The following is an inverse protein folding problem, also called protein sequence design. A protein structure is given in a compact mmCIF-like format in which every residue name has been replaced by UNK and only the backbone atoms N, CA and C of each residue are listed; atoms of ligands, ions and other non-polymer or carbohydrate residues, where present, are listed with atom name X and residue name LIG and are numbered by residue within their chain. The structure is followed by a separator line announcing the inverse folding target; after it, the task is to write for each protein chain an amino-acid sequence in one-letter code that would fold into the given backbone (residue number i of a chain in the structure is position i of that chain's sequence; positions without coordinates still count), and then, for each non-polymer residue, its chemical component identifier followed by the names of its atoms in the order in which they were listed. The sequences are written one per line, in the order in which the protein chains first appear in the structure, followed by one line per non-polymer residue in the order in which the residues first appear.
data_IF_780369039167
#
_entry.id   IF_780369039167
#
_cell.length_a   1.000
_cell.length_b   1.000
_cell.length_c   1.000
_cell.angle_alpha   90.00
_cell.angle_beta   90.00
_cell.angle_gamma   90.00
#
_symmetry.space_group_name_H-M   'P 1'
#
loop_
_entity.id
_entity.type
_entity.pdbx_description
1 polymer ?
#
# COMPACT_ATOMS: atom_id res chain seq x y z
N UNK A 1 13.88 7.74 7.36
CA UNK A 1 12.84 8.70 8.46
C UNK A 1 11.64 8.90 8.41
N UNK A 2 11.08 8.79 7.15
CA UNK A 2 9.79 8.41 7.12
C UNK A 2 9.20 7.42 7.55
N UNK A 3 9.28 6.43 7.63
CA UNK A 3 9.04 5.02 8.36
C UNK A 3 8.71 5.14 9.33
N UNK A 4 9.75 5.92 10.27
CA UNK A 4 9.94 5.53 11.49
C UNK A 4 8.91 6.66 12.08
N UNK A 5 8.41 7.33 11.84
CA UNK A 5 7.12 8.62 11.90
C UNK A 5 5.62 7.71 11.55
N UNK A 6 5.58 6.88 10.91
CA UNK A 6 4.46 6.09 10.40
C UNK A 6 4.32 5.05 11.32
N UNK A 7 5.18 4.72 12.15
CA UNK A 7 5.01 3.56 12.78
C UNK A 7 4.70 3.57 14.31
N UNK A 8 5.87 5.09 14.80
CA UNK A 8 5.31 5.73 15.79
C UNK A 8 4.01 6.06 16.02
N UNK A 9 3.48 6.72 14.93
CA UNK A 9 2.05 7.43 14.94
C UNK A 9 1.13 6.16 14.73
N UNK A 10 1.31 4.56 14.43
CA UNK A 10 0.66 3.33 14.43
C UNK A 10 0.25 3.18 15.75
N UNK A 11 1.69 2.96 16.53
CA UNK A 11 2.02 2.60 17.71
C UNK A 11 0.45 3.25 19.21
N UNK A 12 1.07 5.12 18.86
CA UNK A 12 0.33 5.91 19.74
C UNK A 12 -0.81 5.95 19.44
N UNK A 13 -1.69 5.22 18.07
CA UNK A 13 -2.69 4.95 17.62
C UNK A 13 -3.10 6.91 16.87
N UNK A 14 -1.90 7.68 16.32
CA UNK A 14 -1.99 8.88 15.84
C UNK A 14 -3.14 8.54 14.54
N UNK A 15 -4.55 8.41 14.35
CA UNK A 15 -5.36 8.37 13.09
C UNK A 15 -4.99 9.52 11.98
N UNK A 16 -4.71 10.73 12.53
CA UNK A 16 -4.61 12.09 11.74
C UNK A 16 -3.38 11.62 11.30
N UNK A 17 -2.44 11.35 12.17
CA UNK A 17 -1.12 11.20 11.25
C UNK A 17 -0.99 10.64 10.39
N UNK A 18 -1.65 8.94 10.45
CA UNK A 18 -1.57 8.22 9.57
C UNK A 18 -2.74 9.00 8.30
N UNK A 19 -3.39 9.19 8.54
CA UNK A 19 -4.22 9.86 7.64
C UNK A 19 -3.53 10.92 6.87
N UNK A 20 -2.54 11.86 6.91
CA UNK A 20 -1.87 11.98 6.56
C UNK A 20 -0.52 11.75 5.69
N UNK A 21 0.07 10.98 6.47
CA UNK A 21 0.96 10.19 5.55
C UNK A 21 0.76 9.40 4.70
N UNK A 22 -0.73 8.91 4.71
CA UNK A 22 -1.46 8.06 3.21
C UNK A 22 -1.49 9.00 2.37
N UNK A 23 -2.56 10.30 2.36
CA UNK A 23 -2.66 10.68 1.13
C UNK A 23 -0.87 11.57 1.10
N UNK A 24 -0.09 12.11 1.92
CA UNK A 24 1.63 12.68 1.23
C UNK A 24 2.26 11.70 0.59
N UNK A 25 2.39 10.62 1.06
CA UNK A 25 3.14 9.22 0.07
C UNK A 25 2.07 9.37 -1.23
N UNK A 26 1.05 9.01 -1.25
CA UNK A 26 0.24 9.17 -2.33
C UNK A 26 0.91 10.29 -3.64
N UNK A 27 0.79 11.53 -2.87
CA UNK A 27 0.93 12.25 -4.48
C UNK A 27 2.46 12.77 -4.41
N UNK A 28 3.25 12.56 -3.28
CA UNK A 28 4.99 12.27 -3.62
C UNK A 28 5.89 11.35 -4.03
N UNK A 29 5.03 9.86 -3.82
CA UNK A 29 6.06 9.05 -4.45
C UNK A 29 5.40 8.40 -5.79
N UNK A 30 5.70 7.97 -6.32
CA UNK A 30 6.10 7.28 -7.58
C UNK A 30 6.18 5.56 -7.75
N UNK A 31 5.62 5.00 -8.71
CA UNK A 31 5.81 3.58 -8.44
C UNK A 31 7.33 3.09 -9.11
N UNK A 32 7.44 4.24 -10.09
CA UNK A 32 8.85 3.86 -10.83
C UNK A 32 10.33 4.52 -9.88
N UNK A 33 9.82 5.42 -8.68
CA UNK A 33 10.93 4.96 -7.61
C UNK A 33 11.17 4.53 -6.39
N UNK A 34 9.40 3.51 -6.60
CA UNK A 34 9.52 2.38 -5.69
C UNK A 34 10.04 1.02 -5.81
N UNK A 35 10.07 0.97 -7.31
CA UNK A 35 10.13 -0.50 -8.02
C UNK A 35 10.93 -1.36 -7.35
N UNK A 36 12.31 -0.46 -6.73
CA UNK A 36 13.42 -1.22 -6.41
C UNK A 36 13.00 -2.13 -4.55
N UNK A 37 12.23 -1.71 -4.23
CA UNK A 37 11.70 -1.91 -2.95
C UNK A 37 10.52 -2.26 -2.55
N UNK A 38 9.80 -2.99 -3.87
CA UNK A 38 7.96 -2.16 -4.25
C UNK A 38 7.68 -3.43 -2.91
N UNK A 39 7.98 -4.30 -3.03
CA UNK A 39 7.19 -5.24 -2.01
C UNK A 39 6.79 -4.66 -0.32
N UNK A 40 8.16 -4.22 0.47
CA UNK A 40 8.44 -4.03 1.64
C UNK A 40 6.81 -2.04 1.07
N UNK A 41 6.94 -1.70 0.33
CA UNK A 41 6.36 -0.59 0.28
C UNK A 41 4.62 -1.04 0.10
N UNK A 42 4.42 -1.94 -0.24
CA UNK A 42 3.13 -2.34 -0.57
C UNK A 42 2.72 -3.32 0.95
N UNK A 43 3.45 -3.88 1.49
CA UNK A 43 3.10 -4.52 2.74
C UNK A 43 2.99 -3.23 4.19
N UNK A 44 3.85 -2.46 3.76
CA UNK A 44 3.72 -1.48 4.79
C UNK A 44 2.03 -0.77 4.31
N UNK A 45 1.92 -0.28 3.01
CA UNK A 45 0.91 0.35 2.51
C UNK A 45 -0.48 -0.61 3.44
N UNK A 46 -0.28 -2.17 3.78
CA UNK A 46 -1.32 -2.99 3.76
C UNK A 46 -1.31 -2.83 5.40
N UNK A 47 -0.43 -3.09 6.05
CA UNK A 47 -0.43 -3.19 7.31
C UNK A 47 -0.71 -1.62 8.07
N UNK A 48 -0.01 -0.42 7.58
CA UNK A 48 -0.87 0.47 8.03
C UNK A 48 -1.88 1.69 7.83
N UNK A 49 -2.47 0.41 6.71
CA UNK A 49 -4.39 0.82 5.87
C UNK A 49 -3.89 2.24 5.36
N UNK A 50 -3.13 2.46 4.81
CA UNK A 50 -2.60 3.61 3.65
C UNK A 50 -3.33 3.08 2.89
N UNK A 51 -4.47 3.45 2.56
CA UNK A 51 -5.61 2.73 1.58
C UNK A 51 -5.31 3.99 0.24
N UNK A 52 -4.74 5.39 -0.01
CA UNK A 52 -4.75 6.07 -1.24
C UNK A 52 -3.43 6.19 -1.99
N UNK A 53 -2.55 5.55 -1.00
CA UNK A 53 -1.16 5.45 -1.64
C UNK A 53 -0.85 3.97 -1.75
N UNK A 54 -1.84 2.95 -1.36
CA UNK A 54 -1.97 1.69 -1.76
C UNK A 54 -2.50 1.71 -2.98
N UNK A 55 -3.24 2.29 -3.18
CA UNK A 55 -4.56 2.64 -4.35
C UNK A 55 -3.45 3.69 -5.68
N UNK A 56 -2.27 3.93 -5.19
CA UNK A 56 -1.67 5.36 -6.30
C UNK A 56 -0.44 3.70 -6.81
N UNK A 57 0.07 3.38 -5.82
CA UNK A 57 1.02 2.30 -6.22
C UNK A 57 0.25 1.16 -7.40
N UNK A 58 -0.63 0.06 -7.03
CA UNK A 58 -1.20 -0.50 -7.35
C UNK A 58 -1.93 0.01 -9.05
N UNK A 59 -2.13 1.40 -9.14
CA UNK A 59 -2.62 2.31 -9.93
C UNK A 59 -1.42 1.88 -11.42
N UNK A 60 -0.40 2.32 -11.05
CA UNK A 60 1.03 1.91 -11.76
C UNK A 60 1.71 0.75 -12.10
N UNK A 61 1.46 -0.44 -11.39
CA UNK A 61 1.40 -1.90 -11.91
C UNK A 61 0.75 -2.18 -12.57
N UNK A 62 1.76 -3.54 -13.10
CA UNK A 62 1.15 -4.12 -14.08
C UNK A 62 0.89 -5.55 -13.91
N UNK A 63 1.38 -6.07 -13.00
CA UNK A 63 1.36 -6.85 -12.20
C UNK A 63 1.85 -7.24 -10.77
N UNK A 64 0.65 -7.79 -9.66
CA UNK A 64 1.26 -8.19 -7.90
C UNK A 64 1.83 -9.26 -8.30
N UNK A 65 1.95 -10.19 -8.97
CA UNK A 65 3.08 -11.76 -8.42
C UNK A 65 4.02 -11.67 -8.84
N UNK A 66 4.88 -10.19 -8.77
CA UNK A 66 6.34 -10.02 -8.49
C UNK A 66 6.50 -9.60 -7.13
N UNK A 67 5.78 -9.19 -6.38
CA UNK A 67 5.77 -8.12 -5.35
C UNK A 67 4.90 -8.51 -4.19
N UNK A 68 4.14 -9.63 -3.97
CA UNK A 68 3.25 -10.24 -2.79
C UNK A 68 3.29 -11.63 -3.45
N UNK A 69 3.34 -12.29 -2.02
CA UNK A 69 3.21 -13.71 -2.06
C UNK A 69 1.89 -13.95 -1.73
N UNK A 70 1.60 -15.46 -1.54
CA UNK A 70 0.37 -15.77 -1.64
C UNK A 70 -0.07 -15.89 0.32
N UNK A 71 0.94 -15.85 1.21
CA UNK A 71 0.87 -15.60 2.72
C UNK A 71 0.41 -14.10 2.78
N UNK A 72 1.50 -13.03 2.02
CA UNK A 72 1.26 -11.83 2.53
C UNK A 72 -0.38 -11.56 1.79
N UNK A 73 -0.85 -11.87 0.66
CA UNK A 73 -2.03 -11.63 0.61
C UNK A 73 -3.61 -12.22 1.32
N UNK A 74 -2.86 -13.47 2.60
CA UNK A 74 -4.00 -14.10 3.25
C UNK A 74 -3.95 -12.82 4.79
N UNK A 75 -2.88 -12.19 4.61
CA UNK A 75 -2.62 -10.88 6.21
C UNK A 75 -3.56 -10.27 5.47
N UNK A 76 -4.15 -9.81 4.24
CA UNK A 76 -4.71 -8.38 3.91
C UNK A 76 -5.86 -8.37 4.79
N UNK A 77 -6.25 -6.65 5.02
CA UNK A 77 -7.44 -6.31 5.50
C UNK A 77 -8.43 -6.75 4.29
N UNK A 78 -9.59 -6.49 4.48
CA UNK A 78 -10.49 -7.05 3.34
C UNK A 78 -10.45 -5.91 1.88
N UNK A 79 -10.50 -4.69 2.68
CA UNK A 79 -10.52 -3.54 1.93
C UNK A 79 -8.91 -3.47 0.77
N UNK A 80 -8.08 -4.07 1.21
CA UNK A 80 -6.62 -4.07 0.69
C UNK A 80 -7.13 -5.30 -0.67
N UNK A 81 -7.67 -6.13 -0.28
CA UNK A 81 -7.65 -7.30 -0.95
C UNK A 81 -8.95 -6.97 -2.10
N UNK A 82 -9.77 -6.12 -1.60
CA UNK A 82 -10.77 -5.81 -2.66
C UNK A 82 -10.10 -4.51 -3.59
N UNK A 83 -9.02 -3.88 -3.07
CA UNK A 83 -8.25 -3.36 -3.95
C UNK A 83 -7.92 -3.96 -5.21
N UNK A 84 -7.12 -4.76 -5.33
CA UNK A 84 -6.50 -6.12 -5.74
C UNK A 84 -7.20 -6.49 -7.06
N UNK A 85 -8.13 -6.95 -6.43
CA UNK A 85 -9.47 -7.70 -7.01
C UNK A 85 -9.62 -7.08 -8.11
N UNK A 86 -10.69 -5.49 -7.80
CA UNK A 86 -10.65 -4.87 -8.76
C UNK A 86 -9.43 -4.14 -9.44
N UNK A 87 -8.55 -4.04 -9.39
CA UNK A 87 -7.10 -3.66 -10.20
C UNK A 87 -7.31 -5.08 -11.26
N UNK A 88 -6.67 -5.97 -10.89
CA UNK A 88 -5.91 -7.30 -11.59
C UNK A 88 -6.99 -8.23 -11.97
N UNK A 89 -7.82 -8.33 -11.50
CA UNK A 89 -8.91 -9.65 -12.00
C UNK A 89 -10.59 -8.43 -12.50
N UNK A 90 -10.92 -7.47 -12.59
CA UNK A 90 -11.83 -6.59 -13.12
C UNK A 90 -11.48 -6.54 -14.59
N UNK A 91 -10.14 -6.47 -15.03
CA UNK A 91 -9.95 -5.83 -16.20
C UNK A 91 -10.33 -7.14 -17.29
N UNK A 92 -10.94 -8.35 -17.25
CA UNK A 92 -11.38 -9.30 -18.13
C UNK A 92 -12.68 -9.18 -18.40
N UNK A 93 -13.57 -8.56 -18.26
CA UNK A 93 -14.91 -8.90 -18.18
C UNK A 93 -15.73 -7.34 -18.79
#
# INVERSE_FOLDING_TARGET
MTYQILEDAFDMKMVNVISYCDWYYAQTKTWEGLKGNGNSWILNAIEFNLRHFLASILRSMTSLKEFVSVEDVEEMSNESMKMFVAKFFDQKF
#
